data_IF_740885834677
#
_entry.id   IF_740885834677
#
_cell.length_a   1.000
_cell.length_b   1.000
_cell.length_c   1.000
_cell.angle_alpha   90.00
_cell.angle_beta   90.00
_cell.angle_gamma   90.00
#
_symmetry.space_group_name_H-M   'P 1'
#
loop_
_entity.id
_entity.type
_entity.pdbx_description
1 polymer ?
#
# COMPACT_ATOMS: atom_id res chain seq x y z
N UNK A 1 19.98 -16.21 8.62
CA UNK A 1 21.21 -16.95 7.85
C UNK A 1 20.87 -17.54 6.58
N UNK A 2 22.16 -16.70 5.60
CA UNK A 2 21.64 -18.05 4.43
C UNK A 2 22.63 -19.11 4.53
N UNK A 3 22.72 -19.85 3.88
CA UNK A 3 22.63 -21.06 3.61
C UNK A 3 24.37 -20.87 3.67
N UNK A 4 25.54 -22.17 4.26
CA UNK A 4 27.21 -21.92 4.40
C UNK A 4 27.71 -21.70 2.80
N UNK A 5 26.96 -22.31 2.20
CA UNK A 5 28.09 -21.94 0.75
C UNK A 5 27.81 -20.22 -0.05
N UNK A 6 26.89 -19.78 0.86
CA UNK A 6 26.94 -18.53 0.27
C UNK A 6 27.28 -17.47 0.92
N UNK A 7 28.38 -17.74 1.98
CA UNK A 7 29.01 -17.32 3.22
C UNK A 7 30.23 -16.46 2.19
N UNK A 8 30.48 -15.03 2.10
CA UNK A 8 31.44 -13.84 1.05
C UNK A 8 30.80 -13.88 -0.39
N UNK A 9 29.59 -14.44 -0.29
CA UNK A 9 29.03 -14.35 -1.42
C UNK A 9 27.96 -12.94 -1.23
N UNK A 10 27.95 -11.69 -2.31
CA UNK A 10 26.79 -10.72 -1.86
C UNK A 10 25.62 -11.25 -2.80
N UNK A 11 24.19 -11.34 -2.00
CA UNK A 11 23.10 -11.74 -2.72
C UNK A 11 22.07 -10.76 -2.72
N UNK A 12 22.02 -9.69 -3.50
CA UNK A 12 20.86 -8.16 -3.12
C UNK A 12 19.81 -8.54 -2.70
N UNK A 13 19.39 -10.10 -2.88
CA UNK A 13 17.67 -10.07 -2.05
C UNK A 13 17.76 -10.53 -0.94
N UNK A 14 19.20 -11.32 -0.55
CA UNK A 14 19.29 -11.30 1.06
C UNK A 14 20.12 -10.15 1.86
N UNK A 15 20.78 -9.00 1.35
CA UNK A 15 20.96 -8.04 1.66
C UNK A 15 19.50 -6.60 2.14
N UNK A 16 18.69 -7.00 1.32
CA UNK A 16 17.22 -6.46 1.70
C UNK A 16 16.32 -7.00 2.85
N UNK A 17 16.73 -7.77 3.42
CA UNK A 17 16.20 -8.47 4.42
C UNK A 17 17.10 -8.93 5.53
N UNK A 18 18.46 -8.72 5.40
CA UNK A 18 19.27 -9.15 6.47
C UNK A 18 18.83 -8.05 7.58
N UNK A 19 19.11 -9.40 8.74
CA UNK A 19 18.67 -8.12 9.83
C UNK A 19 17.48 -8.10 10.89
N UNK A 20 16.44 -8.73 9.75
CA UNK A 20 15.18 -8.41 9.82
C UNK A 20 14.73 -9.54 10.87
N UNK A 21 13.40 -9.57 11.53
CA UNK A 21 12.83 -10.11 12.79
C UNK A 21 11.38 -9.87 12.20
N UNK A 22 11.23 -11.30 12.30
CA UNK A 22 9.32 -11.69 11.71
C UNK A 22 9.01 -11.75 13.10
N UNK A 23 8.13 -11.02 13.70
CA UNK A 23 7.40 -11.36 15.07
C UNK A 23 5.92 -11.99 14.95
N UNK A 24 5.21 -12.34 14.10
CA UNK A 24 3.89 -12.83 13.87
C UNK A 24 4.06 -13.43 12.37
N UNK A 25 2.57 -14.22 11.92
CA UNK A 25 2.18 -15.30 10.99
C UNK A 25 0.50 -14.68 10.86
N UNK A 26 -0.16 -15.08 9.93
CA UNK A 26 -1.30 -14.68 9.34
C UNK A 26 -1.63 -13.43 9.07
N UNK A 27 -2.63 -13.14 8.45
CA UNK A 27 -3.39 -11.79 8.19
C UNK A 27 -4.59 -11.81 8.25
N UNK A 28 -5.16 -10.98 9.16
CA UNK A 28 -7.01 -10.92 9.00
C UNK A 28 -7.14 -9.81 8.11
N UNK A 29 -6.81 -9.08 7.41
CA UNK A 29 -6.78 -8.22 6.26
C UNK A 29 -7.83 -8.69 5.22
N UNK A 30 -7.37 -9.82 4.85
CA UNK A 30 -8.69 -10.56 3.44
C UNK A 30 -9.00 -9.87 2.53
N UNK A 31 -7.58 -8.63 1.95
CA UNK A 31 -7.86 -7.97 0.58
C UNK A 31 -8.14 -8.93 -0.35
N UNK A 32 -8.38 -8.85 -1.16
CA UNK A 32 -9.26 -9.70 -2.25
C UNK A 32 -8.07 -10.10 -3.44
N UNK A 33 -7.21 -9.81 -3.91
CA UNK A 33 -5.73 -10.25 -4.42
C UNK A 33 -4.79 -10.25 -3.51
N UNK A 34 -5.10 -10.85 -2.47
CA UNK A 34 -3.56 -11.16 -1.38
C UNK A 34 -4.22 -12.86 -0.84
N UNK A 35 -2.74 -13.65 -0.91
CA UNK A 35 -2.94 -15.05 -0.56
C UNK A 35 -2.15 -14.65 0.79
N UNK A 36 -2.44 -14.48 1.82
CA UNK A 36 -1.38 -13.92 2.69
C UNK A 36 -2.52 -14.97 3.75
N UNK A 37 -3.72 -14.23 3.94
CA UNK A 37 -4.82 -14.98 4.31
C UNK A 37 -4.79 -16.22 4.30
N UNK A 38 -5.18 -16.78 3.23
CA UNK A 38 -5.06 -18.27 2.38
C UNK A 38 -4.07 -19.14 2.94
N UNK A 39 -2.57 -18.79 3.08
CA UNK A 39 -1.30 -19.07 2.65
C UNK A 39 -1.15 -19.65 4.64
N UNK A 40 -0.96 -18.22 4.52
CA UNK A 40 -0.50 -18.20 6.36
C UNK A 40 -1.49 -18.38 7.49
N UNK A 41 -2.91 -18.68 7.07
CA UNK A 41 -3.89 -17.99 7.70
C UNK A 41 -4.99 -16.70 7.88
N UNK A 42 -5.61 -16.52 8.73
CA UNK A 42 -6.66 -15.05 9.13
C UNK A 42 -6.35 -14.95 10.61
N UNK A 43 -5.71 -16.31 11.59
CA UNK A 43 -5.56 -15.64 12.93
C UNK A 43 -4.25 -15.49 12.85
N UNK A 44 -3.75 -14.34 13.65
CA UNK A 44 -2.52 -13.83 13.86
C UNK A 44 -1.69 -14.94 15.20
N UNK A 45 -0.62 -15.57 14.51
CA UNK A 45 0.05 -16.36 15.41
C UNK A 45 1.52 -15.69 15.85
N UNK A 46 1.13 -15.03 16.64
CA UNK A 46 2.56 -14.33 17.22
C UNK A 46 3.69 -14.95 18.19
N UNK A 47 4.74 -14.66 18.14
CA UNK A 47 5.92 -14.86 18.91
C UNK A 47 5.74 -14.08 19.94
N UNK A 48 6.48 -15.24 21.12
CA UNK A 48 7.06 -14.89 22.63
C UNK A 48 7.45 -13.45 22.25
N UNK A 49 7.74 -12.28 23.05
CA UNK A 49 8.22 -11.22 24.22
C UNK A 49 9.32 -11.80 23.80
N UNK A 50 9.83 -13.04 24.79
CA UNK A 50 11.09 -13.97 24.75
C UNK A 50 11.75 -14.27 23.32
N UNK A 51 10.86 -14.83 22.89
CA UNK A 51 11.87 -14.83 21.43
C UNK A 51 12.62 -14.41 20.38
N UNK A 52 11.14 -13.30 20.56
CA UNK A 52 12.14 -11.82 19.43
C UNK A 52 12.96 -11.05 20.04
N UNK A 53 12.90 -10.93 21.67
CA UNK A 53 14.34 -10.48 22.12
C UNK A 53 15.29 -11.06 21.80
N UNK A 54 15.35 -12.37 22.41
CA UNK A 54 16.59 -13.70 21.76
C UNK A 54 17.20 -13.63 20.77
N UNK A 55 16.02 -13.65 19.70
CA UNK A 55 16.60 -13.49 18.70
C UNK A 55 17.17 -12.07 18.33
N UNK A 56 17.02 -10.92 18.27
CA UNK A 56 17.28 -10.01 18.65
C UNK A 56 18.82 -9.82 18.65
N UNK A 57 19.28 -10.27 20.18
CA UNK A 57 20.07 -11.03 20.94
C UNK A 57 21.38 -11.57 20.03
N UNK A 58 20.46 -12.24 19.10
CA UNK A 58 21.97 -13.27 18.51
C UNK A 58 22.27 -11.97 16.89
N UNK A 59 21.39 -11.44 16.82
CA UNK A 59 21.33 -10.88 15.54
C UNK A 59 22.44 -9.75 15.93
N UNK A 60 22.66 -9.02 17.48
CA UNK A 60 23.58 -8.16 17.52
C UNK A 60 24.80 -8.54 17.76
N UNK A 61 24.62 -10.08 18.01
CA UNK A 61 26.17 -10.66 18.06
C UNK A 61 26.64 -11.34 16.61
N UNK A 62 25.72 -11.02 15.31
CA UNK A 62 26.86 -11.20 14.16
C UNK A 62 27.50 -10.23 13.38
N UNK A 63 28.76 -10.83 13.00
CA UNK A 63 29.74 -9.73 13.02
C UNK A 63 29.68 -8.77 11.96
N UNK A 64 29.12 -8.78 11.19
CA UNK A 64 28.31 -7.71 10.34
C UNK A 64 27.12 -6.75 10.34
N UNK A 65 26.92 -6.92 11.55
CA UNK A 65 25.92 -5.89 12.62
C UNK A 65 26.03 -4.80 12.61
N UNK A 66 25.43 -3.45 12.19
CA UNK A 66 26.11 -2.30 12.35
C UNK A 66 24.93 -1.42 13.85
N UNK A 67 24.23 -2.24 14.08
CA UNK A 67 22.97 -1.94 14.84
C UNK A 67 21.80 -1.39 14.53
N UNK A 68 21.88 -1.93 13.46
CA UNK A 68 20.00 -1.82 12.45
C UNK A 68 19.65 -2.69 12.34
N UNK A 69 18.17 -2.86 12.73
CA UNK A 69 17.42 -4.44 12.70
C UNK A 69 16.40 -3.67 11.54
N UNK A 70 16.62 -4.40 10.51
CA UNK A 70 16.38 -3.67 8.96
C UNK A 70 14.81 -3.72 8.68
N UNK A 71 14.00 -4.62 9.58
CA UNK A 71 12.93 -4.90 10.04
C UNK A 71 12.21 -5.58 10.87
N UNK A 72 11.75 -5.35 12.22
CA UNK A 72 11.02 -5.57 13.17
C UNK A 72 9.34 -6.15 12.81
N UNK A 73 9.18 -6.88 12.03
CA UNK A 73 7.46 -7.26 11.34
C UNK A 73 7.05 -8.21 11.41
N UNK A 74 5.85 -8.30 10.58
CA UNK A 74 5.24 -9.27 9.61
C UNK A 74 4.93 -9.33 8.55
N UNK A 75 3.43 -10.05 8.40
CA UNK A 75 2.77 -9.87 6.66
C UNK A 75 1.96 -8.98 7.04
N UNK A 76 1.68 -8.00 7.83
CA UNK A 76 1.25 -6.34 8.07
C UNK A 76 1.74 -6.54 9.18
N UNK A 77 2.63 -5.40 9.24
CA UNK A 77 3.58 -4.96 10.67
C UNK A 77 3.05 -4.37 11.82
N UNK A 78 1.84 -4.27 12.19
CA UNK A 78 1.11 -4.10 13.16
C UNK A 78 0.11 -4.70 13.48
N UNK A 79 -0.01 -5.85 12.75
CA UNK A 79 -1.05 -6.96 13.53
C UNK A 79 -0.36 -7.74 14.84
N UNK A 80 1.07 -7.83 15.09
CA UNK A 80 1.30 -8.39 16.67
C UNK A 80 0.76 -8.25 17.67
N UNK A 81 0.28 -9.93 18.10
CA UNK A 81 -1.04 -10.04 19.71
C UNK A 81 -1.92 -9.47 18.96
N UNK A 82 -2.67 -9.11 17.69
CA UNK A 82 -4.10 -8.99 17.72
C UNK A 82 -5.11 -10.32 17.53
N UNK A 83 -6.41 -10.22 17.60
CA UNK A 83 -7.10 -11.33 18.16
C UNK A 83 -8.57 -10.88 18.38
N UNK A 84 -9.71 -11.55 18.23
CA UNK A 84 -10.99 -11.67 18.47
C UNK A 84 -11.33 -11.67 20.16
N UNK A 85 -11.51 -11.11 20.45
CA UNK A 85 -11.82 -11.06 22.07
C UNK A 85 -12.98 -12.45 22.48
N UNK A 86 -13.59 -12.56 21.58
CA UNK A 86 -14.31 -13.96 21.69
C UNK A 86 -14.00 -14.96 20.61
N UNK A 87 -12.96 -15.97 20.98
CA UNK A 87 -12.62 -17.33 19.87
C UNK A 87 -13.54 -17.51 19.47
N UNK A 88 -14.67 -18.26 20.78
CA UNK A 88 -15.59 -18.70 19.91
C UNK A 88 -16.42 -18.39 19.01
N UNK A 89 -16.78 -17.27 19.24
CA UNK A 89 -17.26 -16.15 18.18
C UNK A 89 -16.39 -16.40 16.63
N UNK A 90 -14.69 -16.13 16.88
CA UNK A 90 -14.11 -16.01 15.69
C UNK A 90 -14.05 -17.59 15.04
N UNK A 91 -13.90 -18.52 15.81
CA UNK A 91 -13.73 -20.02 14.91
C UNK A 91 -15.23 -20.15 14.10
N UNK A 92 -16.09 -19.87 14.73
CA UNK A 92 -17.44 -19.72 13.49
C UNK A 92 -17.84 -18.78 12.51
N UNK A 93 -16.40 -17.90 12.22
CA UNK A 93 -16.74 -16.60 11.71
C UNK A 93 -16.99 -16.92 10.19
N UNK A 94 -17.51 -16.52 9.13
CA UNK A 94 -16.98 -17.12 7.76
C UNK A 94 -16.90 -15.68 7.54
N UNK A 95 -16.56 -14.30 7.93
CA UNK A 95 -16.22 -13.41 7.09
C UNK A 95 -14.85 -13.10 6.79
N UNK A 96 -14.49 -12.93 5.49
CA UNK A 96 -13.49 -13.07 5.08
C UNK A 96 -12.16 -11.97 5.57
N UNK A 97 -12.82 -11.11 5.40
CA UNK A 97 -11.61 -10.08 6.30
C UNK A 97 -12.50 -9.20 7.79
N UNK A 98 -11.66 -9.35 8.79
CA UNK A 98 -11.85 -8.35 10.09
C UNK A 98 -11.90 -7.07 10.02
N UNK A 99 -11.57 -6.56 8.21
CA UNK A 99 -11.42 -5.07 8.16
C UNK A 99 -12.10 -4.64 7.13
N UNK A 100 -13.07 -5.09 6.26
CA UNK A 100 -13.75 -5.09 5.52
C UNK A 100 -15.19 -5.34 5.93
N UNK A 101 -16.69 -5.41 5.24
CA UNK A 101 -16.15 -3.15 5.44
C UNK A 101 -15.97 -2.46 6.10
N UNK A 102 -15.89 -3.23 7.45
CA UNK A 102 -15.70 -2.29 8.59
C UNK A 102 -15.03 -2.89 9.30
N UNK A 103 -14.26 -2.56 10.47
CA UNK A 103 -13.32 -2.90 11.42
C UNK A 103 -14.50 -4.19 11.92
N UNK A 104 -14.34 -5.20 12.45
CA UNK A 104 -14.98 -6.45 13.54
C UNK A 104 -14.85 -5.22 14.63
N UNK A 105 -16.11 -5.59 15.23
CA UNK A 105 -16.04 -4.86 16.69
C UNK A 105 -15.81 -6.40 18.08
N UNK A 106 -15.79 -7.10 17.26
CA UNK A 106 -14.83 -8.30 17.93
C UNK A 106 -13.27 -7.99 17.96
N UNK A 107 -13.07 -7.38 17.12
CA UNK A 107 -11.48 -7.23 16.95
C UNK A 107 -10.46 -6.53 18.26
N UNK A 108 -9.52 -6.60 18.35
CA UNK A 108 -8.55 -6.31 19.63
C UNK A 108 -7.87 -5.32 18.81
N UNK A 109 -7.79 -3.71 18.48
CA UNK A 109 -6.78 -3.39 17.79
C UNK A 109 -5.80 -2.28 18.80
N UNK A 110 -5.42 -3.22 19.58
CA UNK A 110 -4.58 -2.77 21.11
C UNK A 110 -3.21 -2.61 20.29
N UNK A 111 -2.51 -1.69 20.15
CA UNK A 111 -1.31 -1.74 19.97
C UNK A 111 0.04 -1.94 20.78
N UNK A 112 -0.57 -1.51 22.03
CA UNK A 112 0.54 -1.61 23.56
C UNK A 112 1.34 -3.09 23.23
N UNK A 113 0.77 -3.97 23.37
CA UNK A 113 1.68 -5.67 22.84
C UNK A 113 2.73 -5.37 21.95
N UNK A 114 2.86 -4.52 21.06
CA UNK A 114 3.30 -4.32 20.00
C UNK A 114 4.39 -3.25 20.40
N UNK A 115 4.00 -1.88 20.95
CA UNK A 115 5.08 -1.09 21.40
C UNK A 115 5.65 -1.82 22.43
N UNK A 116 5.56 -2.17 23.13
CA UNK A 116 6.43 -3.12 24.78
C UNK A 116 7.59 -4.39 23.89
N UNK A 117 7.11 -4.32 22.55
CA UNK A 117 8.38 -5.30 21.92
C UNK A 117 9.30 -4.42 21.05
N UNK A 118 8.84 -2.86 20.39
CA UNK A 118 9.59 -2.09 19.98
C UNK A 118 10.90 -1.43 21.10
N UNK A 119 10.52 -1.67 22.41
CA UNK A 119 11.14 -0.59 23.91
C UNK A 119 11.50 -1.82 24.05
N UNK A 120 11.49 -2.87 23.86
CA UNK A 120 12.34 -4.03 24.43
C UNK A 120 13.35 -4.43 23.73
N UNK A 121 12.89 -4.07 22.43
CA UNK A 121 14.17 -4.54 21.14
C UNK A 121 15.37 -3.35 21.01
N UNK A 122 14.88 -2.49 21.66
CA UNK A 122 15.59 -0.88 21.21
C UNK A 122 16.29 -0.62 22.69
N UNK A 123 16.00 -0.98 23.44
CA UNK A 123 17.09 -1.32 24.77
C UNK A 123 18.31 -1.97 24.94
N UNK A 124 18.47 -2.94 23.82
CA UNK A 124 19.08 -4.13 23.63
C UNK A 124 20.21 -3.26 23.91
N UNK A 125 21.67 -4.08 24.02
CA UNK A 125 22.94 -3.58 23.91
C UNK A 125 23.39 -3.88 22.48
N UNK A 126 24.13 -2.98 21.79
CA UNK A 126 24.31 -2.99 20.32
C UNK A 126 22.70 -2.75 19.32
N UNK A 127 21.88 -2.45 19.64
CA UNK A 127 21.11 -1.81 18.97
C UNK A 127 21.13 -0.56 19.19
N UNK A 128 21.00 0.64 18.08
CA UNK A 128 20.70 1.92 17.74
C UNK A 128 19.56 2.37 17.40
N UNK A 129 19.04 1.36 16.43
CA UNK A 129 17.11 1.47 16.12
C UNK A 129 17.17 0.24 15.72
N UNK A 130 15.54 -0.12 15.79
CA UNK A 130 15.22 -0.94 14.77
C UNK A 130 14.09 -0.29 13.93
N UNK A 131 14.17 -0.83 12.76
CA UNK A 131 13.50 -0.43 11.69
C UNK A 131 11.75 -1.08 11.36
N UNK A 132 10.78 -0.53 10.54
CA UNK A 132 9.23 -1.21 10.49
C UNK A 132 9.61 -0.95 8.47
N UNK A 133 9.99 -2.22 8.17
CA UNK A 133 10.06 -2.19 6.56
C UNK A 133 9.03 -2.68 5.89
N UNK A 134 8.01 -3.82 6.68
CA UNK A 134 6.64 -4.26 6.47
C UNK A 134 5.87 -3.16 5.91
N UNK A 135 4.77 -3.38 5.26
CA UNK A 135 3.70 -2.68 5.40
C UNK A 135 2.77 -2.61 6.63
N UNK A 136 2.73 -1.29 6.51
CA UNK A 136 1.59 -1.25 8.22
C UNK A 136 0.07 -0.90 7.67
N UNK A 137 -0.93 -1.16 8.64
CA UNK A 137 -2.24 -0.88 8.16
C UNK A 137 -2.52 0.48 9.47
N UNK A 138 -2.80 1.31 8.58
CA UNK A 138 -3.21 2.43 9.20
C UNK A 138 -4.61 2.59 9.77
N UNK A 139 -5.40 1.49 9.06
CA UNK A 139 -6.75 1.48 9.26
C UNK A 139 -6.79 0.90 10.77
N UNK A 140 -6.17 0.08 10.83
CA UNK A 140 -5.68 -0.02 12.50
C UNK A 140 -5.42 0.53 13.50
N UNK A 141 -4.38 1.54 13.30
CA UNK A 141 -4.21 2.51 14.50
C UNK A 141 -5.12 3.81 14.35
N UNK A 142 -5.50 3.69 13.47
CA UNK A 142 -6.71 5.07 13.67
C UNK A 142 -7.79 4.77 13.89
N UNK A 143 -8.11 3.58 14.24
CA UNK A 143 -10.04 3.06 13.80
C UNK A 143 -10.10 3.08 15.75
N UNK A 144 -11.41 4.18 16.12
CA UNK A 144 -11.51 4.25 17.22
C UNK A 144 -12.33 3.17 17.55
N UNK A 145 -11.64 3.10 19.04
CA UNK A 145 -12.45 1.47 19.94
C UNK A 145 -13.26 2.12 20.81
N UNK A 146 -13.65 2.95 21.26
CA UNK A 146 -14.13 3.78 22.14
C UNK A 146 -13.62 3.75 23.34
N UNK A 147 -12.79 2.65 23.59
CA UNK A 147 -11.81 2.31 24.72
C UNK A 147 -10.59 3.60 25.08
N UNK A 148 -10.57 4.34 25.72
CA UNK A 148 -9.41 5.88 26.08
C UNK A 148 -7.93 5.17 25.38
N UNK A 149 -7.96 4.16 26.87
CA UNK A 149 -6.70 3.87 26.65
C UNK A 149 -6.13 3.33 25.48
N UNK A 150 -6.82 2.32 25.03
CA UNK A 150 -6.82 1.60 23.26
C UNK A 150 -6.09 2.92 22.15
N UNK A 151 -7.33 3.46 22.39
CA UNK A 151 -7.42 4.75 21.82
C UNK A 151 -6.02 5.86 21.81
N UNK A 152 -5.51 5.97 22.96
CA UNK A 152 -4.31 6.17 23.25
C UNK A 152 -2.92 5.36 23.36
N UNK A 153 -3.00 4.39 23.01
CA UNK A 153 -2.08 3.82 22.83
C UNK A 153 -1.52 3.76 21.16
N UNK A 154 -2.68 3.50 20.47
CA UNK A 154 -3.37 3.58 18.89
C UNK A 154 -2.26 4.71 18.48
N UNK A 155 -2.68 6.05 19.26
CA UNK A 155 -2.38 7.11 18.62
C UNK A 155 -0.57 7.44 18.76
N UNK A 156 -0.12 6.63 20.05
CA UNK A 156 1.09 6.62 20.60
C UNK A 156 2.02 6.13 19.50
N UNK A 157 1.06 4.31 19.05
CA UNK A 157 1.70 4.17 17.65
C UNK A 157 2.50 4.69 16.94
N UNK A 158 1.42 5.26 15.98
CA UNK A 158 1.50 6.18 14.87
C UNK A 158 2.48 7.08 15.06
N UNK A 159 2.33 7.91 16.34
CA UNK A 159 3.47 8.61 17.23
C UNK A 159 4.97 8.14 17.02
N UNK A 160 5.47 7.13 17.83
CA UNK A 160 6.47 5.87 17.80
C UNK A 160 7.06 5.57 16.83
N UNK A 161 6.54 4.76 15.56
CA UNK A 161 6.12 4.85 14.33
C UNK A 161 7.52 5.30 13.71
N UNK A 162 6.79 6.47 13.55
CA UNK A 162 7.29 7.57 12.55
C UNK A 162 8.37 8.07 12.75
N UNK A 163 8.45 8.72 14.39
CA UNK A 163 9.71 9.11 14.86
C UNK A 163 10.65 7.97 14.95
N UNK A 164 10.51 6.70 15.48
CA UNK A 164 11.71 6.55 15.76
C UNK A 164 11.85 5.06 14.67
N UNK A 165 10.84 4.94 14.25
CA UNK A 165 11.19 3.12 13.22
C UNK A 165 11.09 3.23 11.97
N UNK A 166 11.09 4.56 11.33
CA UNK A 166 11.13 4.84 9.69
C UNK A 166 12.82 5.50 9.34
N UNK A 167 12.86 4.29 8.20
CA UNK A 167 14.24 5.16 7.94
C UNK A 167 14.51 5.45 6.65
N UNK A 168 13.46 6.64 6.88
CA UNK A 168 13.74 7.81 6.22
C UNK A 168 12.12 7.42 5.19
N UNK A 169 11.51 6.44 4.72
CA UNK A 169 10.76 6.12 3.92
C UNK A 169 9.44 5.10 4.39
N UNK A 170 8.32 5.36 4.84
CA UNK A 170 7.43 4.24 5.26
C UNK A 170 6.61 3.92 4.16
N UNK A 171 6.48 2.78 3.55
CA UNK A 171 5.84 1.98 2.79
C UNK A 171 4.68 2.22 3.60
N UNK A 172 3.36 2.11 2.39
CA UNK A 172 2.08 2.12 2.95
C UNK A 172 1.37 1.75 1.84
N UNK A 173 0.03 0.59 1.52
CA UNK A 173 -0.71 0.49 0.93
C UNK A 173 -1.89 0.97 0.50
N UNK A 174 -2.18 2.06 0.04
CA UNK A 174 -3.71 2.42 -0.29
C UNK A 174 -4.32 1.88 -1.29
N UNK A 175 -3.39 1.26 -2.24
CA UNK A 175 -3.51 0.44 -3.21
C UNK A 175 -4.51 1.16 -4.88
N UNK A 176 -5.25 2.04 -4.41
CA UNK A 176 -6.35 2.56 -5.50
C UNK A 176 -6.36 4.00 -4.42
N UNK A 177 -7.28 5.13 -5.47
CA UNK A 177 -7.53 6.14 -5.07
C UNK A 177 -9.61 6.28 -5.16
N UNK A 178 -9.96 5.26 -6.09
CA UNK A 178 -11.44 5.28 -5.95
C UNK A 178 -12.06 4.16 -5.18
N UNK A 179 -13.24 4.96 -4.59
CA UNK A 179 -13.57 3.95 -3.41
C UNK A 179 -14.44 2.66 -3.83
N UNK A 180 -14.84 2.63 -5.19
CA UNK A 180 -15.80 1.40 -5.23
C UNK A 180 -14.71 0.10 -6.08
N UNK A 181 -12.97 1.00 -6.38
CA UNK A 181 -12.40 -0.14 -6.71
C UNK A 181 -11.29 -0.60 -5.24
N UNK A 182 -11.24 0.09 -4.58
CA UNK A 182 -10.89 -0.33 -2.79
C UNK A 182 -11.91 -0.93 -2.58
N UNK A 183 -13.14 -0.62 -2.16
CA UNK A 183 -14.44 -2.23 -2.04
C UNK A 183 -13.71 -3.27 -2.57
N UNK A 184 -13.88 -3.42 -3.88
CA UNK A 184 -13.67 -4.74 -4.68
C UNK A 184 -12.01 -5.02 -3.91
N UNK A 185 -11.30 -4.43 -4.16
CA UNK A 185 -9.76 -4.58 -3.30
C UNK A 185 -10.53 -5.08 -1.76
N UNK A 186 -11.63 -4.65 -1.00
CA UNK A 186 -11.40 -5.12 0.40
C UNK A 186 -10.56 -3.82 1.03
N UNK A 187 -10.34 -2.80 0.56
CA UNK A 187 -9.57 -1.59 1.18
C UNK A 187 -9.92 -1.13 2.11
N UNK A 188 -9.53 -0.16 2.40
CA UNK A 188 -10.56 1.01 3.65
C UNK A 188 -10.67 2.55 2.62
N UNK A 189 -11.16 3.42 2.21
CA UNK A 189 -11.17 4.48 1.76
C UNK A 189 -10.27 5.29 1.69
N UNK A 190 -9.84 5.46 0.65
CA UNK A 190 -9.12 6.49 0.42
C UNK A 190 -8.62 7.84 0.89
N UNK A 191 -9.83 8.30 1.94
CA UNK A 191 -9.63 9.56 2.50
C UNK A 191 -8.89 8.80 3.95
N UNK A 192 -9.04 7.63 4.43
CA UNK A 192 -7.96 7.00 5.62
C UNK A 192 -6.75 7.41 5.21
N UNK A 193 -6.34 6.97 4.13
CA UNK A 193 -5.07 7.55 3.46
C UNK A 193 -4.33 8.86 3.84
N UNK A 194 -5.49 9.97 3.44
CA UNK A 194 -5.46 11.63 4.24
C UNK A 194 -5.19 11.81 5.42
N UNK A 195 -5.91 11.26 5.86
CA UNK A 195 -6.19 11.03 8.06
C UNK A 195 -4.63 10.63 8.03
N UNK A 196 -4.28 9.68 7.77
CA UNK A 196 -2.59 9.45 8.13
C UNK A 196 -1.92 9.75 7.39
N UNK A 197 -1.82 10.48 6.08
CA UNK A 197 -1.11 11.47 5.76
C UNK A 197 -0.61 12.02 6.68
N UNK A 198 -1.86 13.18 6.98
CA UNK A 198 -2.13 14.43 8.25
C UNK A 198 -1.00 13.97 9.27
N UNK A 199 -1.44 12.87 10.19
CA UNK A 199 -0.51 12.59 11.06
C UNK A 199 0.85 12.15 10.77
N UNK A 200 1.13 11.51 9.58
CA UNK A 200 2.80 11.21 9.31
C UNK A 200 3.14 12.79 9.13
N UNK A 201 2.74 14.10 7.97
CA UNK A 201 3.14 15.25 8.15
C UNK A 201 3.54 16.27 9.53
N UNK A 202 2.40 15.64 9.85
CA UNK A 202 2.50 16.77 11.61
C UNK A 202 3.56 16.16 12.35
N UNK A 203 3.80 14.66 12.78
CA UNK A 203 4.64 14.15 13.37
C UNK A 203 6.61 14.77 12.70
N UNK A 204 6.53 14.17 11.63
CA UNK A 204 7.54 15.09 10.74
C UNK A 204 8.24 16.45 10.97
N UNK A 205 7.15 17.44 11.02
CA UNK A 205 7.09 18.83 11.83
C UNK A 205 7.41 19.14 12.70
N UNK A 206 6.72 18.27 13.41
CA UNK A 206 6.85 18.47 15.08
C UNK A 206 8.30 18.38 15.57
N UNK A 207 9.07 16.99 14.41
CA UNK A 207 10.41 16.86 15.46
C UNK A 207 11.54 16.64 14.22
N UNK A 208 11.27 17.22 13.33
CA UNK A 208 12.57 17.96 12.47
C UNK A 208 12.79 17.26 11.43
N UNK A 209 11.87 16.03 11.11
CA UNK A 209 11.94 15.04 9.97
C UNK A 209 11.48 15.16 8.83
N UNK A 210 12.83 14.40 7.96
CA UNK A 210 12.27 14.56 6.56
C UNK A 210 11.88 12.94 5.95
N UNK A 211 11.19 12.65 6.57
CA UNK A 211 10.96 11.51 5.53
C UNK A 211 10.10 11.37 4.75
N UNK A 212 9.55 10.28 3.94
CA UNK A 212 8.80 10.17 2.90
C UNK A 212 7.75 9.26 3.08
N UNK A 213 6.19 9.11 2.56
CA UNK A 213 5.44 8.22 2.44
C UNK A 213 5.62 8.02 1.33
N UNK A 214 5.43 6.27 1.34
CA UNK A 214 5.72 5.55 -0.67
C UNK A 214 4.55 4.89 -0.65
N UNK A 215 3.55 5.34 -0.91
CA UNK A 215 2.12 4.50 -1.44
C UNK A 215 2.28 3.82 -2.39
N UNK A 216 1.84 2.42 -2.00
CA UNK A 216 1.49 1.24 -3.33
C UNK A 216 0.15 1.57 -4.17
N UNK A 217 0.38 1.42 -5.64
CA UNK A 217 -0.87 1.48 -6.29
C UNK A 217 -0.90 -0.04 -7.29
N UNK A 218 -2.26 -0.55 -7.45
CA UNK A 218 -2.40 -1.46 -7.97
C UNK A 218 -3.25 -0.65 -9.31
N UNK A 219 -2.72 -0.65 -10.69
CA UNK A 219 -4.05 -0.71 -12.14
C UNK A 219 -4.30 -2.47 -12.32
N UNK A 220 -5.36 -2.18 -13.28
CA UNK A 220 -5.83 -3.44 -13.95
C UNK A 220 -6.53 -4.72 -13.09
N UNK A 221 -6.72 -4.35 -11.50
CA UNK A 221 -7.45 -4.86 -10.92
C UNK A 221 -9.35 -5.00 -11.01
N UNK A 222 -9.72 -6.28 -10.79
CA UNK A 222 -10.95 -6.56 -11.38
C UNK A 222 -11.62 -5.30 -11.04
N UNK A 223 -13.00 -4.81 -11.59
CA UNK A 223 -13.60 -3.53 -10.97
C UNK A 223 -12.91 -2.03 -11.77
N UNK A 224 -11.33 -2.03 -12.03
CA UNK A 224 -10.94 -1.03 -12.28
C UNK A 224 -10.75 -0.49 -14.11
N UNK A 225 -11.18 0.46 -13.93
CA UNK A 225 -11.45 1.05 -15.45
C UNK A 225 -10.56 2.32 -15.68
N UNK A 226 -9.84 2.69 -16.77
CA UNK A 226 -8.96 3.46 -17.08
C UNK A 226 -9.15 4.66 -16.58
N UNK A 227 -11.23 5.31 -16.52
CA UNK A 227 -11.64 6.64 -15.56
C UNK A 227 -10.62 6.97 -14.61
N UNK A 228 -11.02 5.22 -13.90
CA UNK A 228 -10.18 5.59 -12.77
C UNK A 228 -9.16 5.95 -12.47
N UNK A 229 -8.45 5.29 -13.37
CA UNK A 229 -6.87 5.52 -13.20
C UNK A 229 -6.09 7.03 -13.97
N UNK A 230 -7.10 7.59 -13.98
CA UNK A 230 -7.41 9.17 -14.73
C UNK A 230 -7.56 9.70 -13.65
N UNK A 231 -8.39 9.25 -13.11
CA UNK A 231 -8.82 10.31 -11.51
C UNK A 231 -7.43 9.98 -10.31
N UNK A 232 -6.95 8.76 -9.87
CA UNK A 232 -5.27 8.32 -9.49
C UNK A 232 -4.73 8.97 -10.05
N UNK A 233 -4.33 9.24 -11.47
CA UNK A 233 -3.59 10.46 -11.57
C UNK A 233 -3.35 11.95 -11.22
N UNK A 234 -4.83 12.47 -11.47
CA UNK A 234 -5.05 13.53 -10.69
C UNK A 234 -5.18 14.04 -9.39
N UNK A 235 -5.67 12.70 -8.43
CA UNK A 235 -5.39 12.81 -7.46
C UNK A 235 -3.87 12.50 -6.73
N UNK A 236 -3.10 11.65 -7.27
CA UNK A 236 -1.33 11.58 -6.59
C UNK A 236 -0.63 12.78 -7.18
N UNK A 237 -1.35 13.55 -8.34
CA UNK A 237 -0.61 14.90 -8.71
C UNK A 237 -0.89 16.33 -7.44
N UNK A 238 -2.08 16.05 -7.25
CA UNK A 238 -2.36 16.91 -6.20
C UNK A 238 -1.55 17.02 -5.03
N UNK A 239 -1.23 15.58 -4.57
CA UNK A 239 -0.57 15.49 -3.48
C UNK A 239 0.92 15.23 -3.79
N UNK A 240 1.20 16.16 -5.07
CA UNK A 240 2.46 16.02 -5.43
C UNK A 240 3.69 14.82 -4.87
N UNK A 241 2.77 13.56 -5.53
CA UNK A 241 3.56 12.46 -5.34
C UNK A 241 3.86 11.72 -6.87
N UNK A 242 5.20 11.42 -7.36
CA UNK A 242 5.48 10.58 -8.13
C UNK A 242 6.04 9.40 -7.41
N UNK A 243 5.21 8.51 -8.59
CA UNK A 243 4.45 7.32 -7.83
C UNK A 243 6.37 6.18 -8.46
N UNK A 244 6.72 5.38 -7.34
CA UNK A 244 8.12 4.54 -7.97
C UNK A 244 7.11 3.35 -7.05
N UNK A 245 6.27 2.74 -6.87
CA UNK A 245 5.74 1.50 -6.32
C UNK A 245 4.38 1.08 -6.44
N UNK A 246 4.59 0.75 -8.05
CA UNK A 246 3.24 0.84 -8.99
C UNK A 246 3.47 -0.47 -9.70
N UNK A 247 2.71 -1.50 -9.45
CA UNK A 247 1.83 -2.71 -10.41
C UNK A 247 0.81 -2.94 -10.96
N UNK A 248 0.70 -4.06 -11.76
CA UNK A 248 -0.41 -4.41 -12.55
C UNK A 248 -1.06 -5.37 -11.91
N UNK A 249 -2.33 -5.36 -11.49
CA UNK A 249 -3.23 -6.84 -10.95
C UNK A 249 -2.17 -8.22 -11.19
N UNK A 250 -1.98 -9.14 -10.67
CA UNK A 250 -1.55 -10.02 -11.47
C UNK A 250 -2.05 -10.84 -10.46
N UNK A 251 -3.22 -12.39 -11.65
CA UNK A 251 -4.01 -13.23 -10.53
C UNK A 251 -3.24 -14.14 -9.77
N UNK A 252 -3.60 -14.31 -8.97
CA UNK A 252 -2.92 -15.11 -7.59
C UNK A 252 -3.85 -15.90 -7.43
N UNK A 253 -3.47 -17.47 -7.63
CA UNK A 253 -4.25 -18.87 -7.38
C UNK A 253 -5.26 -18.17 -5.71
N UNK A 254 -6.15 -18.99 -5.43
CA UNK A 254 -6.67 -19.30 -4.10
C UNK A 254 -7.30 -17.31 -3.92
N UNK A 255 -6.98 -16.73 -4.33
CA UNK A 255 -8.10 -15.29 -4.51
C UNK A 255 -9.21 -14.78 -5.12
N UNK A 256 -10.02 -14.35 -4.64
CA UNK A 256 -10.96 -13.97 -4.73
C UNK A 256 -11.27 -12.80 -6.18
N UNK A 257 -10.13 -11.95 -6.19
CA UNK A 257 -9.95 -11.07 -7.20
C UNK A 257 -9.42 -11.82 -8.52
N UNK A 258 -8.59 -12.77 -8.56
CA UNK A 258 -8.65 -14.02 -9.36
C UNK A 258 -9.61 -14.45 -10.13
N UNK A 259 -10.29 -15.10 -9.30
CA UNK A 259 -11.47 -15.84 -9.56
C UNK A 259 -12.46 -14.58 -10.50
N UNK A 260 -12.74 -13.50 -10.09
CA UNK A 260 -12.99 -12.53 -10.62
C UNK A 260 -12.63 -11.86 -12.06
N UNK A 261 -11.66 -12.26 -11.92
CA UNK A 261 -10.56 -11.79 -13.01
C UNK A 261 -10.85 -12.80 -14.59
N UNK A 262 -11.25 -13.68 -13.93
CA UNK A 262 -10.99 -15.37 -15.18
C UNK A 262 -12.24 -15.49 -15.42
N UNK A 263 -13.47 -15.36 -14.96
CA UNK A 263 -14.93 -15.56 -15.29
C UNK A 263 -15.55 -14.04 -15.18
N UNK A 264 -14.94 -12.65 -14.77
CA UNK A 264 -15.68 -11.65 -15.27
C UNK A 264 -16.96 -11.42 -14.29
N UNK A 265 -16.95 -12.42 -13.45
CA UNK A 265 -18.26 -12.25 -12.24
C UNK A 265 -17.79 -12.08 -11.10
N UNK A 266 -18.83 -10.98 -10.39
CA UNK A 266 -18.10 -11.58 -8.90
C UNK A 266 -18.94 -12.73 -7.90
N UNK A 267 -18.34 -13.58 -7.60
CA UNK A 267 -18.47 -15.13 -7.08
C UNK A 267 -19.67 -15.29 -6.11
N UNK A 268 -20.32 -14.00 -5.22
CA UNK A 268 -20.79 -13.94 -4.13
C UNK A 268 -22.15 -12.96 -4.40
N UNK A 269 -21.89 -11.89 -5.31
CA UNK A 269 -23.19 -11.27 -6.21
C UNK A 269 -23.87 -11.76 -6.82
N UNK A 270 -22.76 -11.88 -7.92
CA UNK A 270 -22.87 -13.19 -9.39
C UNK A 270 -23.06 -11.98 -10.19
N UNK A 271 -22.78 -10.57 -10.26
CA UNK A 271 -22.88 -9.38 -10.84
C UNK A 271 -21.63 -9.16 -11.83
N UNK A 272 -22.08 -8.41 -13.52
CA UNK A 272 -20.32 -8.73 -13.99
C UNK A 272 -19.63 -7.44 -13.34
N UNK A 273 -18.36 -8.18 -13.66
CA UNK A 273 -17.16 -6.93 -13.08
C UNK A 273 -16.29 -6.78 -14.36
N UNK A 274 -16.10 -5.81 -14.57
CA UNK A 274 -14.77 -5.46 -16.06
C UNK A 274 -13.11 -5.91 -15.33
N UNK A 275 -13.06 -6.36 -16.24
CA UNK A 275 -11.32 -6.79 -16.11
C UNK A 275 -10.57 -6.32 -17.10
N UNK A 276 -9.46 -5.79 -16.98
CA UNK A 276 -8.79 -5.35 -18.12
C UNK A 276 -7.45 -7.00 -18.39
N UNK A 277 -7.64 -7.68 -19.60
CA UNK A 277 -7.41 -8.67 -20.02
C UNK A 277 -6.67 -8.63 -21.13
N UNK A 278 -6.73 -7.75 -22.17
CA UNK A 278 -5.34 -7.23 -23.16
C UNK A 278 -4.27 -7.01 -22.65
N UNK A 279 -3.25 -6.72 -23.35
CA UNK A 279 -1.89 -6.40 -23.00
C UNK A 279 -2.37 -4.79 -23.11
N UNK A 280 -3.17 -4.20 -24.15
CA UNK A 280 -3.75 -2.97 -24.62
C UNK A 280 -4.34 -2.57 -23.21
N UNK A 281 -5.34 -3.20 -23.08
CA UNK A 281 -6.03 -2.76 -21.52
C UNK A 281 -5.17 -2.31 -20.41
N UNK A 282 -3.99 -2.87 -20.41
CA UNK A 282 -3.56 -3.02 -19.09
C UNK A 282 -2.68 -2.01 -19.27
N UNK A 283 -1.94 -1.45 -20.34
CA UNK A 283 -1.20 -0.67 -20.54
C UNK A 283 -1.82 0.93 -20.59
N UNK A 284 -3.14 0.62 -21.38
CA UNK A 284 -4.03 2.38 -21.30
C UNK A 284 -4.63 2.43 -19.59
N UNK A 285 -4.42 1.80 -18.62
CA UNK A 285 -4.35 1.87 -17.67
C UNK A 285 -3.19 2.05 -16.86
N UNK A 286 -2.06 1.50 -17.21
CA UNK A 286 -0.44 1.71 -16.23
C UNK A 286 -0.35 3.09 -16.52
N UNK A 287 -0.19 3.85 -17.92
CA UNK A 287 0.40 4.48 -18.32
C UNK A 287 -0.42 5.88 -17.66
N UNK A 288 -1.36 6.05 -16.53
CA UNK A 288 -1.54 6.79 -15.79
C UNK A 288 -0.46 6.63 -14.59
N UNK A 289 -0.29 5.79 -14.19
CA UNK A 289 1.06 6.20 -12.91
C UNK A 289 1.72 7.18 -13.54
N UNK A 290 2.48 7.53 -14.46
CA UNK A 290 3.31 8.20 -15.00
C UNK A 290 3.12 9.82 -15.78
N UNK A 291 2.19 10.14 -15.16
CA UNK A 291 1.41 11.07 -15.13
C UNK A 291 2.48 12.26 -15.36
N UNK A 292 3.93 12.37 -14.68
CA UNK A 292 4.43 13.71 -14.64
C UNK A 292 6.06 13.41 -15.44
N UNK A 293 5.93 11.90 -16.28
CA UNK A 293 6.69 11.70 -17.23
C UNK A 293 6.41 12.17 -18.55
N UNK A 294 7.63 13.32 -19.20
CA UNK A 294 6.60 13.96 -20.61
C UNK A 294 6.57 12.47 -21.70
N UNK A 295 7.41 11.42 -21.41
CA UNK A 295 6.93 10.54 -22.09
C UNK A 295 5.49 10.10 -22.75
N UNK A 296 5.16 9.90 -21.48
CA UNK A 296 3.53 9.74 -21.36
C UNK A 296 2.35 10.57 -21.55
N UNK A 297 2.89 12.05 -21.57
CA UNK A 297 1.98 13.21 -21.91
C UNK A 297 0.76 13.18 -22.91
N UNK A 298 1.60 12.90 -23.90
CA UNK A 298 0.95 12.83 -25.53
C UNK A 298 -0.14 11.46 -25.06
N UNK A 299 0.23 10.09 -24.98
CA UNK A 299 -0.71 8.89 -24.52
C UNK A 299 -1.91 8.95 -23.72
N UNK A 300 -1.32 9.71 -22.12
CA UNK A 300 -2.34 9.95 -21.43
C UNK A 300 -3.37 11.09 -21.71
N UNK A 301 -2.96 12.31 -23.10
CA UNK A 301 -4.04 12.51 -23.23
C UNK A 301 -5.22 12.35 -24.46
N UNK A 302 -4.41 11.45 -25.15
CA UNK A 302 -4.91 10.90 -26.43
C UNK A 302 -6.06 9.66 -25.80
N UNK A 303 -6.00 8.70 -24.87
CA UNK A 303 -6.36 8.28 -23.69
C UNK A 303 -7.80 8.98 -23.19
N UNK A 304 -7.30 10.03 -22.25
CA UNK A 304 -8.38 11.04 -21.87
C UNK A 304 -9.87 11.50 -22.96
N UNK A 305 -9.15 11.65 -23.94
CA UNK A 305 -10.15 12.00 -25.03
C UNK A 305 -11.07 11.25 -25.61
N UNK A 306 -10.06 9.55 -25.93
CA UNK A 306 -11.06 8.42 -26.00
C UNK A 306 -12.04 7.90 -24.95
N UNK A 307 -11.87 7.95 -23.53
CA UNK A 307 -12.43 7.84 -22.65
C UNK A 307 -13.81 8.97 -22.49
N UNK A 308 -13.71 10.13 -22.94
CA UNK A 308 -14.40 11.46 -22.92
C UNK A 308 -14.07 11.68 -21.42
N UNK A 309 -13.25 11.80 -20.88
CA UNK A 309 -12.59 12.80 -20.42
C UNK A 309 -11.56 14.01 -19.86
N UNK A 310 -11.99 14.84 -21.01
CA UNK A 310 -11.19 15.89 -21.11
C UNK A 310 -10.84 16.62 -20.44
N UNK A 311 -11.96 16.84 -19.60
CA UNK A 311 -11.84 17.42 -17.95
C UNK A 311 -10.72 17.43 -17.66
N UNK A 312 -10.13 16.16 -17.88
CA UNK A 312 -8.79 16.01 -16.76
C UNK A 312 -7.67 16.15 -17.50
N UNK A 313 -7.77 16.78 -18.66
CA UNK A 313 -6.50 16.99 -19.28
C UNK A 313 -6.12 18.39 -18.50
N UNK A 314 -6.58 19.26 -18.79
CA UNK A 314 -6.21 20.79 -17.73
C UNK A 314 -5.71 20.35 -16.50
N UNK A 315 -6.34 19.50 -15.82
CA UNK A 315 -6.06 18.94 -14.64
C UNK A 315 -4.20 18.49 -14.09
N UNK A 316 -4.22 17.93 -15.23
CA UNK A 316 -2.87 16.90 -15.39
C UNK A 316 -2.04 17.68 -16.01
N UNK A 317 -2.24 18.35 -17.17
CA UNK A 317 -1.12 19.52 -18.11
C UNK A 317 -1.88 20.51 -18.11
N UNK A 318 -1.59 21.42 -16.87
CA UNK A 318 -2.06 22.67 -17.03
C UNK A 318 -0.97 23.90 -18.17
N UNK A 319 -1.49 24.39 -19.08
CA UNK A 319 -0.83 25.00 -20.18
C UNK A 319 -1.01 24.27 -21.49
N UNK A 320 -1.37 23.46 -21.40
CA UNK A 320 -1.41 21.88 -22.51
C UNK A 320 -2.61 22.75 -23.72
N UNK A 321 -3.41 23.68 -23.29
CA UNK A 321 -4.26 24.03 -24.32
C UNK A 321 -4.16 25.41 -25.50
N UNK A 322 -2.95 25.88 -25.09
CA UNK A 322 -2.49 26.82 -26.28
C UNK A 322 -1.36 26.33 -27.09
N UNK A 323 -0.86 25.27 -27.26
CA UNK A 323 0.07 24.67 -28.77
C UNK A 323 -0.68 23.56 -29.16
N UNK A 324 -2.03 22.93 -29.31
CA UNK A 324 -3.05 22.34 -30.17
C UNK A 324 -4.09 23.32 -30.86
N UNK A 325 -4.49 24.70 -30.49
CA UNK A 325 -5.17 25.71 -31.24
C UNK A 325 -4.09 26.18 -32.28
N UNK A 326 -2.85 26.43 -32.35
CA UNK A 326 -1.88 26.92 -33.42
C UNK A 326 -1.76 25.62 -34.73
N UNK A 327 -1.74 24.59 -34.10
CA UNK A 327 -1.45 23.69 -35.52
C UNK A 327 -2.82 23.37 -35.87
N UNK A 328 -4.07 23.40 -35.38
CA UNK A 328 -5.15 22.82 -36.14
C UNK A 328 -5.75 23.95 -37.09
N UNK A 329 -5.66 25.16 -36.51
CA UNK A 329 -5.77 26.72 -37.33
C UNK A 329 -4.70 26.90 -37.90
N UNK A 330 -3.35 26.47 -38.27
CA UNK A 330 -2.40 26.53 -39.33
C UNK A 330 -2.56 25.45 -40.70
N UNK A 331 -3.19 24.32 -40.08
CA UNK A 331 -3.79 23.16 -41.25
C UNK A 331 -4.59 23.84 -41.94
N UNK A 332 -5.69 23.94 -41.22
CA UNK A 332 -7.02 24.92 -41.77
C UNK A 332 -6.35 26.18 -42.45
N UNK A 333 -5.64 27.12 -42.64
CA UNK A 333 -5.59 28.28 -42.87
C UNK A 333 -4.25 27.64 -44.46
N UNK A 334 -3.61 27.06 -44.24
CA UNK A 334 -3.11 26.18 -45.64
C UNK A 334 -4.01 25.30 -46.20
N UNK A 335 -4.86 24.96 -45.89
CA UNK A 335 -6.09 24.50 -46.88
C UNK A 335 -6.58 25.04 -47.51
N UNK A 336 -6.99 26.39 -46.79
CA UNK A 336 -8.20 27.10 -47.78
C UNK A 336 -6.91 28.43 -48.78
N UNK A 337 -5.54 28.21 -48.50
CA UNK A 337 -4.64 29.23 -49.40
C UNK A 337 -4.46 28.44 -50.49
N UNK A 338 -4.80 26.74 -50.69
CA UNK A 338 -4.62 25.85 -51.91
C UNK A 338 -5.61 25.83 -52.70
N UNK A 339 -6.85 26.50 -52.11
CA UNK A 339 -8.31 26.69 -53.44
C UNK A 339 -8.51 27.82 -53.85
N UNK A 340 -7.79 28.82 -53.65
CA UNK A 340 -7.42 30.26 -54.19
C UNK A 340 -6.36 30.25 -55.16
N UNK A 341 -5.77 29.49 -55.95
CA UNK A 341 -4.59 29.57 -56.65
C UNK A 341 -5.40 28.36 -58.29
#
# INVERSE_FOLDING_TARGET
VPHPRYYGKTIPAYEMIRHSITMHRGCFGGCAFCTISAHQGKFITSRSKRSIVDEAKRVTAMPDFKGYISDLGGPSANMYGMRGRNAKACAKCLRPSCLHPAVCPNLNTDHTPLLDIYHSVDTLPGIKKSFIGSGVRYDLSMHPTGNKAVDQANRRYNEELIRDHVSGRLKVAPEHTCDHVLEQMRKPSFSQFYEFKKIFDDVNRRYGLKQQLIPYFISSHPGCREADMAELAVETKNLDMHLEQVQDFTPTPMTVASEIYYSGVHPYTMEPVFTAKSPEEKQAQRQFFFWYDKAYRQPITESLRRIHRQDLISRLFPGGSRIYRTADQNKQRHYNQKKHK
#
